data_IF_937737773195
#
_entry.id   IF_937737773195
#
_cell.length_a   1.000
_cell.length_b   1.000
_cell.length_c   1.000
_cell.angle_alpha   90.00
_cell.angle_beta   90.00
_cell.angle_gamma   90.00
#
_symmetry.space_group_name_H-M   'P 1'
#
loop_
_entity.id
_entity.type
_entity.pdbx_description
1 polymer ?
#
# COMPACT_ATOMS: atom_id res chain seq x y z
N UNK A 1 25.70 38.47 1.19
CA UNK A 1 25.98 36.62 0.61
C UNK A 1 25.87 36.45 2.11
N UNK A 2 24.43 35.59 2.30
CA UNK A 2 24.86 34.78 2.96
C UNK A 2 24.37 33.52 3.08
N UNK A 3 25.53 32.94 3.05
CA UNK A 3 25.76 31.15 3.13
C UNK A 3 24.58 30.58 3.57
N UNK A 4 24.11 29.79 2.58
CA UNK A 4 22.77 28.83 3.30
C UNK A 4 23.13 27.27 3.68
N UNK A 5 23.50 27.05 4.82
CA UNK A 5 24.15 26.09 5.76
C UNK A 5 22.87 25.12 5.11
N UNK A 6 23.39 23.95 4.38
CA UNK A 6 22.39 22.83 4.38
C UNK A 6 23.07 21.72 5.81
N UNK A 7 22.09 21.86 6.69
CA UNK A 7 21.72 20.75 7.62
C UNK A 7 22.10 19.58 7.34
N UNK A 8 23.07 18.66 7.51
CA UNK A 8 23.35 17.11 7.86
C UNK A 8 22.06 16.50 7.87
N UNK A 9 21.59 15.12 7.09
CA UNK A 9 20.31 14.64 7.38
C UNK A 9 20.99 13.92 8.87
N UNK A 10 19.93 13.80 9.28
CA UNK A 10 19.82 13.36 11.02
C UNK A 10 20.16 11.35 10.34
N UNK A 11 20.87 10.70 11.19
CA UNK A 11 21.33 9.58 10.85
C UNK A 11 20.27 8.52 11.21
N UNK A 12 19.15 8.83 11.50
CA UNK A 12 18.31 8.26 11.60
C UNK A 12 17.28 7.73 9.68
N UNK A 13 17.49 9.24 9.19
CA UNK A 13 17.35 9.21 7.77
C UNK A 13 18.06 8.98 7.01
N UNK A 14 19.20 9.19 7.18
CA UNK A 14 20.42 8.48 6.62
C UNK A 14 20.38 6.94 6.71
N UNK A 15 20.06 6.06 7.97
CA UNK A 15 19.85 4.54 7.63
C UNK A 15 18.53 4.46 7.45
N UNK A 16 17.50 4.85 7.33
CA UNK A 16 15.83 4.46 6.22
C UNK A 16 16.70 4.80 5.21
N UNK A 17 17.28 5.79 4.13
CA UNK A 17 17.76 5.48 2.85
C UNK A 17 18.76 4.10 2.54
N UNK A 18 19.82 3.94 3.57
CA UNK A 18 20.50 3.04 3.03
C UNK A 18 19.38 1.45 3.27
N UNK A 19 18.30 1.29 4.11
CA UNK A 19 17.81 0.47 4.43
C UNK A 19 17.07 0.17 2.95
N UNK A 20 16.60 1.15 2.65
CA UNK A 20 15.72 1.51 1.40
C UNK A 20 16.48 1.23 0.15
N UNK A 21 17.30 1.83 -0.11
CA UNK A 21 18.41 1.39 -1.31
C UNK A 21 18.62 -0.27 -1.00
N UNK A 22 19.18 -0.61 -0.18
CA UNK A 22 19.39 -1.97 0.08
C UNK A 22 18.18 -3.23 -0.62
N UNK A 23 17.12 -2.71 0.12
CA UNK A 23 16.20 -3.46 -0.52
C UNK A 23 15.71 -3.23 -1.92
N UNK A 24 15.22 -2.37 -2.37
CA UNK A 24 15.07 -1.79 -3.98
C UNK A 24 16.01 -2.32 -4.45
N UNK A 25 17.30 -2.78 -4.25
CA UNK A 25 18.55 -3.03 -5.45
C UNK A 25 18.35 -4.81 -4.75
N UNK A 26 17.90 -5.23 -3.86
CA UNK A 26 17.70 -6.87 -3.66
C UNK A 26 16.38 -7.38 -4.47
N UNK A 27 15.29 -6.22 -4.24
CA UNK A 27 14.45 -6.63 -5.21
C UNK A 27 14.01 -6.41 -6.52
N UNK A 28 14.89 -5.35 -6.74
CA UNK A 28 15.43 -5.42 -8.76
C UNK A 28 16.23 -6.43 -9.00
N UNK A 29 17.35 -6.30 -8.03
CA UNK A 29 18.29 -7.59 -8.81
C UNK A 29 17.69 -9.08 -8.87
N UNK A 30 16.73 -9.42 -7.15
CA UNK A 30 15.35 -10.78 -7.92
C UNK A 30 14.54 -10.92 -9.28
N UNK A 31 13.59 -9.61 -8.84
CA UNK A 31 13.26 -9.31 -10.68
C UNK A 31 13.56 -9.28 -12.20
N UNK A 32 15.28 -8.94 -11.51
CA UNK A 32 15.92 -8.95 -13.13
C UNK A 32 16.19 -10.30 -13.71
N UNK A 33 15.99 -11.45 -13.01
CA UNK A 33 16.06 -12.55 -13.41
C UNK A 33 14.61 -13.46 -14.05
N UNK A 34 14.60 -13.64 -15.58
CA UNK A 34 13.45 -14.17 -15.82
C UNK A 34 12.79 -15.52 -15.01
N UNK A 35 13.48 -16.37 -14.62
CA UNK A 35 13.19 -17.09 -13.67
C UNK A 35 11.87 -16.78 -12.53
N UNK A 36 12.69 -15.82 -11.87
CA UNK A 36 11.94 -15.30 -10.60
C UNK A 36 11.36 -14.61 -10.68
N UNK A 37 10.61 -13.32 -11.64
CA UNK A 37 9.15 -13.07 -12.38
C UNK A 37 8.35 -13.89 -12.92
N UNK A 38 8.92 -15.30 -13.53
CA UNK A 38 7.89 -16.32 -13.90
C UNK A 38 7.42 -16.84 -12.54
N UNK A 39 8.24 -17.34 -11.90
CA UNK A 39 7.96 -17.46 -10.53
C UNK A 39 7.00 -16.84 -9.66
N UNK A 40 6.97 -15.37 -9.48
CA UNK A 40 6.20 -14.57 -8.62
C UNK A 40 4.87 -14.22 -9.62
N UNK A 41 4.95 -14.31 -11.17
CA UNK A 41 3.75 -14.53 -11.56
C UNK A 41 2.19 -15.75 -11.65
N UNK A 42 3.39 -17.27 -11.96
CA UNK A 42 2.89 -18.20 -11.30
C UNK A 42 2.19 -18.24 -9.87
N UNK A 43 2.74 -18.05 -8.72
CA UNK A 43 2.37 -17.65 -7.38
C UNK A 43 0.93 -16.70 -7.49
N UNK A 44 1.34 -15.89 -8.23
CA UNK A 44 0.00 -14.64 -8.16
C UNK A 44 -1.23 -15.12 -8.95
N UNK A 45 -1.32 -15.63 -9.69
CA UNK A 45 -1.99 -16.72 -10.57
C UNK A 45 -2.42 -17.60 -9.55
N UNK A 46 -2.15 -18.36 -9.15
CA UNK A 46 -2.53 -19.65 -8.28
C UNK A 46 -2.97 -18.99 -6.56
N UNK A 47 -3.13 -17.85 -6.60
CA UNK A 47 -3.68 -17.35 -5.11
C UNK A 47 -5.30 -17.42 -5.57
N UNK A 48 -6.01 -18.40 -4.20
CA UNK A 48 -6.88 -18.30 -4.16
C UNK A 48 -7.79 -17.84 -3.04
N UNK A 49 -8.62 -16.90 -3.15
CA UNK A 49 -9.24 -15.92 -2.13
C UNK A 49 -10.04 -15.98 -1.49
N UNK A 50 -11.09 -17.25 -2.58
CA UNK A 50 -12.73 -17.33 -2.44
C UNK A 50 -12.64 -17.78 -0.59
N UNK A 51 -11.91 -18.69 0.05
CA UNK A 51 -12.12 -18.86 1.14
C UNK A 51 -12.41 -17.68 2.24
N UNK A 52 -11.02 -16.46 1.85
CA UNK A 52 -11.06 -15.08 2.51
C UNK A 52 -12.28 -14.70 1.98
N UNK A 53 -12.83 -14.25 1.02
CA UNK A 53 -13.57 -13.72 0.39
C UNK A 53 -15.18 -13.92 1.19
N UNK A 54 -15.15 -15.46 1.55
CA UNK A 54 -16.64 -15.75 1.91
C UNK A 54 -16.87 -15.23 3.58
N UNK A 55 -15.48 -15.31 4.18
CA UNK A 55 -14.88 -15.32 5.73
C UNK A 55 -15.60 -13.57 5.70
N UNK A 56 -15.10 -12.63 4.84
CA UNK A 56 -15.15 -11.08 5.40
C UNK A 56 -16.17 -10.63 5.44
N UNK A 57 -17.98 -11.54 5.72
CA UNK A 57 -19.04 -11.17 6.86
C UNK A 57 -18.62 -11.47 7.94
N UNK A 58 -17.44 -11.78 8.48
CA UNK A 58 -17.47 -12.43 9.88
C UNK A 58 -16.55 -11.08 10.48
N UNK A 59 -16.22 -10.15 10.09
CA UNK A 59 -15.49 -8.69 10.54
C UNK A 59 -16.66 -8.15 11.00
N UNK A 60 -16.39 -8.29 12.27
CA UNK A 60 -17.40 -7.12 12.81
C UNK A 60 -16.98 -6.16 13.77
N UNK A 61 -15.51 -6.04 13.36
CA UNK A 61 -14.87 -4.37 13.52
C UNK A 61 -15.07 -3.35 12.23
N UNK A 62 -15.84 -2.23 13.20
CA UNK A 62 -15.85 -0.93 11.80
C UNK A 62 -14.37 -1.14 11.32
N UNK A 63 -14.26 -1.34 9.96
CA UNK A 63 -13.43 -1.27 8.45
C UNK A 63 -13.11 -0.08 7.83
N UNK A 64 -12.24 0.80 7.60
CA UNK A 64 -12.02 1.48 7.12
C UNK A 64 -11.27 1.14 5.85
N UNK A 65 -11.62 1.15 4.33
CA UNK A 65 -10.49 0.94 3.37
C UNK A 65 -10.01 1.66 2.50
N UNK A 66 -9.05 1.50 2.18
CA UNK A 66 -8.40 3.22 1.52
C UNK A 66 -7.62 2.19 0.11
N UNK A 67 -7.60 2.52 -0.70
CA UNK A 67 -7.21 2.55 -2.19
C UNK A 67 -6.97 3.33 -2.94
N UNK A 68 -5.58 3.39 -3.70
CA UNK A 68 -5.38 4.42 -4.75
C UNK A 68 -6.17 4.22 -6.16
N UNK A 69 -7.30 4.77 -6.65
CA UNK A 69 -7.43 5.01 -8.12
C UNK A 69 -6.42 4.43 -8.99
N UNK A 70 -5.39 5.09 -9.12
CA UNK A 70 -4.49 4.80 -10.22
C UNK A 70 -3.23 3.17 -9.66
N UNK A 71 -4.19 2.19 -8.72
CA UNK A 71 -3.72 0.88 -8.80
C UNK A 71 -3.40 0.39 -9.73
N UNK A 72 -2.44 -0.11 -10.48
CA UNK A 72 -1.81 -1.04 -11.24
C UNK A 72 -1.60 -1.92 -11.32
N UNK A 73 -1.49 -2.85 -9.78
CA UNK A 73 -1.21 -4.04 -9.63
C UNK A 73 -2.38 -4.81 -9.08
N UNK A 74 -3.56 -4.06 -8.31
CA UNK A 74 -4.84 -4.81 -8.44
C UNK A 74 -6.06 -4.03 -8.42
N UNK A 75 -7.03 -3.85 -9.02
CA UNK A 75 -7.79 -3.24 -9.65
C UNK A 75 -8.61 -1.96 -8.90
N UNK A 76 -8.46 -0.86 -8.44
CA UNK A 76 -9.34 0.24 -7.54
C UNK A 76 -11.03 -0.43 -7.24
N UNK A 77 -11.62 -0.95 -8.07
CA UNK A 77 -12.80 -1.64 -7.58
C UNK A 77 -13.36 -2.68 -7.01
N UNK A 78 -11.80 -3.65 -6.32
CA UNK A 78 -11.89 -4.35 -5.32
C UNK A 78 -12.40 -3.50 -3.87
N UNK A 79 -11.98 -1.70 -3.68
CA UNK A 79 -12.05 -1.25 -2.67
C UNK A 79 -13.54 -1.58 -2.27
N UNK A 80 -14.37 -1.10 -3.30
CA UNK A 80 -15.74 -1.07 -2.89
C UNK A 80 -16.35 -2.63 -2.78
N UNK A 81 -15.72 -3.55 -3.67
CA UNK A 81 -16.10 -4.80 -3.40
C UNK A 81 -15.97 -5.65 -2.15
N UNK A 82 -14.63 -4.75 -1.19
CA UNK A 82 -14.89 -5.56 -0.02
C UNK A 82 -15.98 -4.58 0.81
N UNK A 83 -16.15 -2.99 0.71
CA UNK A 83 -17.17 -3.11 1.72
C UNK A 83 -18.17 -3.13 1.48
N UNK A 84 -18.77 -3.60 0.19
CA UNK A 84 -19.70 -4.51 0.24
C UNK A 84 -19.83 -5.48 0.65
N UNK A 85 -19.19 -6.27 1.31
CA UNK A 85 -18.29 -8.10 2.16
C UNK A 85 -18.12 -7.64 3.43
N UNK A 86 -17.90 -6.37 4.23
CA UNK A 86 -17.74 -6.68 5.57
C UNK A 86 -18.81 -5.83 6.22
N UNK A 87 -19.32 -5.64 7.08
CA UNK A 87 -20.15 -5.14 7.82
C UNK A 87 -19.58 -3.97 8.66
N UNK A 88 -20.20 -2.81 8.27
CA UNK A 88 -19.83 -1.38 8.71
C UNK A 88 -18.84 -1.31 8.18
N UNK A 89 -18.50 -1.60 7.07
CA UNK A 89 -16.94 -1.30 5.91
C UNK A 89 -17.19 0.64 5.32
N UNK A 90 -16.31 1.22 5.48
CA UNK A 90 -16.35 2.19 4.23
C UNK A 90 -15.30 2.21 3.08
N UNK A 91 -15.34 2.82 2.03
CA UNK A 91 -14.50 2.38 1.43
C UNK A 91 -13.97 4.31 0.63
N UNK A 92 -12.71 4.54 0.75
CA UNK A 92 -12.08 5.74 0.79
C UNK A 92 -10.98 5.76 -0.88
N UNK A 93 -11.35 5.99 -1.88
CA UNK A 93 -10.64 5.33 -3.43
C UNK A 93 -10.06 7.00 -3.65
N UNK A 94 -8.75 7.14 -3.52
CA UNK A 94 -7.93 8.40 -3.56
C UNK A 94 -7.73 8.39 -5.03
N UNK A 95 -7.66 9.80 -5.59
CA UNK A 95 -7.89 10.31 -7.04
C UNK A 95 -6.60 10.30 -7.24
N UNK A 96 -5.04 9.75 -8.21
CA UNK A 96 -3.85 10.60 -7.80
C UNK A 96 -2.75 9.26 -7.50
N UNK A 97 -3.22 8.43 -6.85
CA UNK A 97 -2.66 7.64 -5.65
C UNK A 97 -3.06 6.23 -6.50
N UNK A 98 -1.71 5.43 -6.36
CA UNK A 98 -1.45 4.12 -6.91
C UNK A 98 -1.28 3.02 -6.08
N UNK A 99 -0.62 1.73 -6.28
CA UNK A 99 -0.25 0.65 -4.85
C UNK A 99 -0.24 0.85 -3.58
N UNK A 100 0.84 1.39 -3.17
CA UNK A 100 1.38 2.17 -1.99
C UNK A 100 0.34 3.62 -1.55
N UNK A 101 -0.49 3.08 -1.32
CA UNK A 101 -1.82 4.81 -0.88
C UNK A 101 -0.90 5.41 -0.04
N UNK A 102 -0.37 4.60 0.71
CA UNK A 102 0.27 5.42 1.91
C UNK A 102 1.50 6.09 1.61
N UNK A 103 2.55 5.80 0.80
CA UNK A 103 3.57 5.97 0.47
C UNK A 103 3.32 7.64 -0.38
N UNK A 104 2.20 7.06 -1.45
CA UNK A 104 1.98 8.10 -2.33
C UNK A 104 0.80 9.51 -2.28
N UNK A 105 0.32 8.58 -1.41
CA UNK A 105 -0.63 10.02 -0.59
C UNK A 105 -0.83 10.06 0.74
N UNK A 106 0.22 10.29 1.44
CA UNK A 106 0.40 10.36 3.12
C UNK A 106 -0.68 11.13 3.92
N UNK A 107 -0.34 12.29 3.11
CA UNK A 107 -1.31 13.10 3.89
C UNK A 107 -3.21 13.37 3.79
N UNK A 108 -3.52 12.57 2.79
CA UNK A 108 -5.05 11.93 2.59
C UNK A 108 -5.32 11.02 3.53
N UNK A 109 -4.41 9.57 3.69
CA UNK A 109 -4.28 8.19 3.93
C UNK A 109 -4.26 8.89 5.53
N UNK A 110 -3.02 9.75 6.35
CA UNK A 110 -3.09 9.90 7.49
C UNK A 110 -4.94 10.46 8.21
N UNK A 111 -5.09 11.67 7.55
CA UNK A 111 -6.34 12.34 8.06
C UNK A 111 -7.49 11.18 8.11
N UNK A 112 -7.90 10.28 6.52
CA UNK A 112 -8.90 9.45 6.75
C UNK A 112 -8.42 8.04 7.99
N UNK A 113 -7.61 8.05 8.10
CA UNK A 113 -6.99 6.75 9.83
C UNK A 113 -7.29 7.94 11.10
N UNK A 114 -7.13 9.50 11.00
CA UNK A 114 -7.39 9.87 12.03
C UNK A 114 -8.30 9.92 12.68
N UNK A 115 -9.13 10.41 11.41
CA UNK A 115 -10.99 10.54 11.58
C UNK A 115 -11.74 9.42 11.76
N UNK A 116 -11.23 8.16 11.16
CA UNK A 116 -11.41 7.10 11.44
C UNK A 116 -11.24 6.49 12.86
N UNK A 117 -10.48 6.45 13.23
CA UNK A 117 -9.49 6.28 14.90
C UNK A 117 -10.12 7.30 15.80
N UNK A 118 -11.00 8.36 15.84
CA UNK A 118 -11.29 9.18 16.15
C UNK A 118 -12.96 8.71 16.67
N UNK A 119 -13.65 8.02 16.17
CA UNK A 119 -14.91 7.91 15.94
C UNK A 119 -15.20 7.06 16.66
#
# INVERSE_FOLDING_TARGET
>A
MTAHRRSPLSAATAAALVLLLGATDFIAAWFSRPEQRDAFVALARGLDFDETHERLADVQAPTLIVWGAADSWIPSTQAQGLAERIPEATAEVLEGCGHNVHEDCPGPVIRLLTDFLAA
#
